data_IF_942145391656
#
_entry.id   IF_942145391656
#
_cell.length_a   1.000
_cell.length_b   1.000
_cell.length_c   1.000
_cell.angle_alpha   90.00
_cell.angle_beta   90.00
_cell.angle_gamma   90.00
#
_symmetry.space_group_name_H-M   'P 1'
#
loop_
_entity.id
_entity.type
_entity.pdbx_description
1 polymer ?
#
# COMPACT_ATOMS: atom_id res chain seq x y z
N UNK A 1 16.26 -10.54 3.84
CA UNK A 1 14.93 -11.22 3.32
C UNK A 1 14.50 -9.72 2.37
N UNK A 2 13.44 -10.27 1.81
CA UNK A 2 12.67 -9.17 1.11
C UNK A 2 11.72 -8.55 1.96
N UNK A 3 11.59 -8.64 3.04
CA UNK A 3 10.67 -7.84 3.93
C UNK A 3 11.50 -6.78 4.81
N UNK A 4 12.97 -7.55 4.82
CA UNK A 4 13.75 -6.09 5.56
C UNK A 4 13.84 -4.95 4.05
N UNK A 5 14.24 -5.48 3.22
CA UNK A 5 13.99 -4.21 1.81
C UNK A 5 12.92 -3.24 1.99
N UNK A 6 11.43 -4.10 1.87
CA UNK A 6 10.27 -3.45 2.13
C UNK A 6 10.76 -2.33 3.27
N UNK A 7 11.11 -2.89 4.62
CA UNK A 7 10.83 -2.70 5.75
C UNK A 7 12.05 -1.23 5.47
N UNK A 8 12.98 -1.32 5.24
CA UNK A 8 14.05 -0.37 4.65
C UNK A 8 13.50 1.02 3.54
N UNK A 9 13.22 0.38 2.47
CA UNK A 9 12.16 1.36 1.78
C UNK A 9 11.51 2.39 2.70
N UNK A 10 10.25 1.75 3.10
CA UNK A 10 9.18 2.44 3.55
C UNK A 10 10.15 3.65 4.77
N UNK A 11 10.70 3.26 5.45
CA UNK A 11 11.67 3.59 6.56
C UNK A 11 12.27 5.19 6.00
N UNK A 12 13.03 4.81 4.99
CA UNK A 12 13.85 6.15 4.44
C UNK A 12 13.30 6.61 3.31
N UNK A 13 11.59 6.15 2.46
CA UNK A 13 10.52 7.48 2.24
C UNK A 13 9.93 8.15 3.22
N UNK A 14 9.94 7.88 4.25
CA UNK A 14 9.27 8.41 5.09
C UNK A 14 9.78 9.21 5.87
N UNK A 15 10.91 8.83 6.24
CA UNK A 15 12.06 10.08 6.60
C UNK A 15 12.67 11.21 5.24
N UNK A 16 12.53 10.69 4.46
CA UNK A 16 12.95 11.87 3.41
C UNK A 16 12.00 12.82 3.46
N UNK A 17 10.51 12.05 3.38
CA UNK A 17 9.31 12.82 3.56
C UNK A 17 9.37 13.82 5.01
N UNK A 18 9.55 13.37 5.95
CA UNK A 18 10.27 13.84 6.84
C UNK A 18 10.70 14.98 6.91
N UNK A 19 11.87 14.69 6.51
CA UNK A 19 13.11 15.69 6.03
C UNK A 19 12.90 17.16 5.17
N UNK A 20 12.36 17.00 4.38
CA UNK A 20 11.34 17.78 3.20
C UNK A 20 10.69 18.38 3.50
N UNK A 21 9.96 18.30 4.61
CA UNK A 21 8.56 19.10 5.71
C UNK A 21 9.41 19.82 6.07
N UNK A 22 10.38 19.62 6.56
CA UNK A 22 11.22 20.11 8.25
C UNK A 22 12.12 21.13 7.52
N UNK A 23 12.75 21.02 6.63
CA UNK A 23 13.59 22.02 5.44
C UNK A 23 12.68 22.54 4.76
N UNK A 24 11.28 22.36 4.70
CA UNK A 24 10.46 23.33 3.76
C UNK A 24 10.26 23.11 2.09
N UNK A 25 11.09 22.19 1.82
CA UNK A 25 11.83 21.57 0.50
C UNK A 25 10.27 22.05 -0.32
N UNK A 26 10.78 22.37 -1.71
CA UNK A 26 9.90 22.51 -2.60
C UNK A 26 9.59 20.85 -3.49
N UNK A 27 9.43 19.84 -2.33
CA UNK A 27 8.68 18.45 -2.77
C UNK A 27 7.26 18.08 -2.04
N UNK A 28 6.23 17.95 -2.98
CA UNK A 28 4.99 17.59 -2.30
C UNK A 28 4.63 16.26 -1.24
N UNK A 29 4.10 16.77 -0.26
CA UNK A 29 4.07 15.08 0.48
C UNK A 29 3.11 14.42 0.41
N UNK A 30 4.04 13.32 -1.07
CA UNK A 30 3.23 12.56 -1.58
C UNK A 30 3.92 11.09 -1.61
N UNK A 31 3.57 10.21 -0.98
CA UNK A 31 4.26 8.89 -1.47
C UNK A 31 2.78 8.10 -2.57
N UNK A 32 3.61 7.36 -3.35
CA UNK A 32 2.66 6.11 -3.81
C UNK A 32 3.46 4.85 -3.72
N UNK A 33 2.97 4.26 -3.45
CA UNK A 33 3.38 2.58 -2.82
C UNK A 33 2.65 1.49 -3.88
N UNK A 34 3.35 0.61 -4.30
CA UNK A 34 2.70 -0.85 -4.77
C UNK A 34 2.99 -1.75 -4.20
N UNK A 35 2.16 -2.83 -4.16
CA UNK A 35 2.31 -4.16 -3.53
C UNK A 35 3.20 -4.17 -2.49
N UNK A 36 2.91 -3.57 -0.82
CA UNK A 36 3.52 -3.91 0.48
C UNK A 36 3.20 -5.18 0.50
N UNK A 37 2.73 -6.14 -0.35
CA UNK A 37 2.35 -7.52 0.13
C UNK A 37 3.06 -8.54 -0.23
N UNK A 38 3.70 -7.91 -1.07
CA UNK A 38 5.01 -8.62 -2.24
C UNK A 38 5.90 -9.71 -1.75
N UNK A 39 6.78 -9.66 -0.53
CA UNK A 39 7.12 -10.56 0.61
C UNK A 39 6.88 -11.32 1.06
N UNK A 40 5.69 -11.38 0.95
CA UNK A 40 4.63 -12.51 1.61
C UNK A 40 3.81 -13.20 0.75
N UNK A 41 3.67 -13.15 -0.46
CA UNK A 41 2.75 -13.88 -1.39
C UNK A 41 3.89 -14.47 -2.47
N UNK A 42 3.26 -15.78 -2.62
CA UNK A 42 4.04 -16.57 -3.97
C UNK A 42 3.75 -15.98 -5.42
N UNK A 43 4.50 -15.93 -6.28
CA UNK A 43 4.47 -15.36 -7.08
C UNK A 43 3.12 -15.87 -8.40
N UNK A 44 2.36 -14.59 -8.79
CA UNK A 44 1.32 -14.99 -9.70
C UNK A 44 0.00 -14.74 -9.32
N UNK A 45 -0.70 -14.64 -8.04
CA UNK A 45 -1.78 -14.97 -7.60
C UNK A 45 -2.93 -13.38 -7.99
N UNK A 46 -3.91 -13.32 -8.02
CA UNK A 46 -5.06 -12.56 -7.70
C UNK A 46 -4.97 -11.83 -6.67
N UNK A 47 -6.06 -11.10 -6.45
CA UNK A 47 -6.33 -10.16 -5.07
C UNK A 47 -6.60 -11.21 -4.02
N UNK A 48 -6.05 -11.76 -3.20
CA UNK A 48 -6.31 -12.50 -2.29
C UNK A 48 -6.55 -11.75 -0.75
N UNK A 49 -7.08 -12.81 0.03
CA UNK A 49 -7.78 -11.61 1.62
C UNK A 49 -6.60 -12.27 2.33
N UNK A 50 -6.35 -11.15 3.18
CA UNK A 50 -5.08 -11.35 4.02
C UNK A 50 -4.67 -12.45 4.54
N UNK A 51 -5.94 -13.39 5.09
CA UNK A 51 -6.44 -14.63 5.70
C UNK A 51 -5.93 -15.48 4.87
N UNK A 52 -5.87 -15.42 3.78
CA UNK A 52 -5.36 -16.70 2.60
C UNK A 52 -3.66 -16.72 2.75
N UNK A 53 -3.11 -15.45 3.24
CA UNK A 53 -1.46 -15.77 3.19
C UNK A 53 -0.99 -17.32 4.13
N UNK A 54 -0.07 -17.74 3.47
CA UNK A 54 0.55 -19.14 4.17
C UNK A 54 0.88 -19.21 6.13
N UNK A 55 1.32 -17.62 6.38
CA UNK A 55 1.56 -17.40 7.16
C UNK A 55 0.95 -16.79 8.65
N UNK A 56 1.24 -17.13 9.61
CA UNK A 56 0.24 -15.88 10.46
C UNK A 56 1.61 -15.16 11.17
N UNK A 57 2.47 -15.40 10.61
CA UNK A 57 3.77 -13.57 10.77
C UNK A 57 3.58 -12.94 9.46
N UNK A 58 3.30 -13.76 8.45
CA UNK A 58 3.07 -12.38 7.22
C UNK A 58 2.05 -11.16 7.56
N UNK A 59 0.62 -12.41 8.17
CA UNK A 59 -0.52 -11.15 8.44
C UNK A 59 -0.15 -10.09 9.07
N UNK A 60 0.31 -10.56 10.48
CA UNK A 60 0.75 -9.71 11.15
C UNK A 60 1.49 -8.20 10.90
N UNK A 61 2.54 -8.73 10.23
CA UNK A 61 3.84 -8.01 9.27
C UNK A 61 2.85 -7.04 8.47
N UNK A 62 1.99 -7.64 8.01
CA UNK A 62 1.41 -6.80 7.00
C UNK A 62 0.35 -5.69 7.88
N UNK A 63 -0.06 -6.13 8.53
CA UNK A 63 -1.47 -5.14 10.13
C UNK A 63 -0.24 -4.11 10.48
N UNK A 64 1.05 -4.41 10.65
CA UNK A 64 2.29 -4.04 11.48
C UNK A 64 2.58 -2.58 10.41
N UNK A 65 2.46 -3.17 9.15
CA UNK A 65 3.03 -1.90 7.99
C UNK A 65 1.81 -1.12 7.55
N UNK A 66 0.98 -1.28 7.73
CA UNK A 66 -0.57 -0.11 7.34
C UNK A 66 -0.93 0.34 8.39
N UNK A 67 -1.03 -0.68 9.50
CA UNK A 67 -0.88 0.48 10.69
C UNK A 67 0.15 1.68 10.72
N UNK A 68 1.29 1.62 10.17
CA UNK A 68 2.62 2.80 10.61
C UNK A 68 1.67 3.58 9.47
N UNK A 69 1.13 2.93 8.23
CA UNK A 69 1.16 4.04 7.34
C UNK A 69 0.01 5.30 7.82
N UNK A 70 -1.23 4.63 8.29
CA UNK A 70 -2.32 5.13 9.32
C UNK A 70 -1.72 6.62 10.18
N UNK A 71 -0.61 5.69 11.12
CA UNK A 71 0.20 6.60 12.14
C UNK A 71 0.55 7.68 11.31
N UNK A 72 1.45 7.52 10.36
CA UNK A 72 1.92 8.38 9.85
C UNK A 72 1.55 9.45 9.42
N UNK A 73 0.30 9.19 8.35
CA UNK A 73 -0.77 10.05 8.01
C UNK A 73 -1.34 10.67 8.50
N UNK A 74 -1.95 9.96 9.69
CA UNK A 74 -2.88 10.95 10.81
C UNK A 74 -1.63 12.19 11.39
N UNK A 75 -0.15 11.31 11.73
CA UNK A 75 0.31 12.55 12.52
C UNK A 75 0.80 13.79 11.55
N UNK A 76 1.41 13.83 10.28
CA UNK A 76 1.69 15.02 9.41
C UNK A 76 0.41 15.25 8.13
N UNK A 77 0.03 16.50 8.10
CA UNK A 77 -1.02 16.89 8.28
C UNK A 77 -0.92 16.95 6.57
N UNK A 78 0.47 17.37 6.12
CA UNK A 78 0.91 17.92 4.66
C UNK A 78 1.14 16.59 3.53
N UNK A 79 1.12 15.16 4.84
CA UNK A 79 1.59 14.23 4.17
C UNK A 79 0.44 13.45 3.35
N UNK A 80 0.06 12.83 2.32
CA UNK A 80 -0.38 11.88 1.11
C UNK A 80 0.22 10.60 1.07
N UNK A 81 -0.54 9.30 1.38
CA UNK A 81 -0.01 8.03 1.11
C UNK A 81 -0.97 7.77 0.28
N UNK A 82 -0.84 7.48 -1.34
CA UNK A 82 -1.42 6.30 -2.00
C UNK A 82 -1.41 5.02 -1.91
N UNK A 83 -1.47 3.66 -1.41
CA UNK A 83 -1.60 2.25 -1.78
C UNK A 83 -2.18 1.28 -2.59
N UNK A 84 -1.41 0.99 -3.52
CA UNK A 84 -1.92 -0.12 -4.28
C UNK A 84 -1.77 -1.32 -3.74
N UNK A 85 -2.35 -2.25 -3.93
CA UNK A 85 -2.34 -3.24 -2.78
C UNK A 85 -3.33 -4.60 -3.11
N UNK A 86 -2.83 -5.93 -3.56
CA UNK A 86 -3.67 -7.10 -4.08
C UNK A 86 -3.72 -7.51 -2.91
N UNK A 87 -3.61 -7.78 -1.72
CA UNK A 87 -3.85 -8.07 -0.60
C UNK A 87 -5.23 -7.36 0.12
N UNK A 88 -6.31 -7.72 0.34
CA UNK A 88 -7.51 -7.25 0.72
C UNK A 88 -7.45 -7.65 2.75
N UNK A 89 -7.43 -6.81 3.36
CA UNK A 89 -7.83 -6.84 5.01
C UNK A 89 -9.26 -6.65 5.27
N UNK A 90 -9.88 -6.94 5.17
CA UNK A 90 -11.69 -6.79 5.34
C UNK A 90 -11.64 -7.16 6.59
N UNK A 91 -11.14 -7.64 7.47
CA UNK A 91 -11.32 -7.30 9.20
C UNK A 91 -10.81 -5.97 9.86
N UNK A 92 -10.30 -4.90 8.77
CA UNK A 92 -9.79 -3.83 9.70
C UNK A 92 -10.49 -2.59 8.86
N UNK A 93 -11.59 -2.31 10.24
CA UNK A 93 -12.42 -1.23 9.35
C UNK A 93 -12.00 0.13 8.72
N UNK A 94 -10.90 0.43 9.22
CA UNK A 94 -9.83 1.36 9.23
C UNK A 94 -9.55 1.30 7.46
N UNK A 95 -8.88 0.47 7.36
CA UNK A 95 -8.34 0.26 6.24
C UNK A 95 -9.43 0.46 5.04
N UNK A 96 -10.50 -0.67 5.02
CA UNK A 96 -11.38 -1.21 4.43
C UNK A 96 -12.18 0.82 4.17
N UNK A 97 -12.35 1.73 5.18
CA UNK A 97 -12.67 2.91 4.91
C UNK A 97 -11.87 3.76 3.84
N UNK A 98 -10.40 3.25 3.83
CA UNK A 98 -9.44 4.66 3.47
C UNK A 98 -9.89 3.66 2.10
N UNK A 99 -10.32 2.61 1.28
CA UNK A 99 -10.32 2.14 0.22
C UNK A 99 -10.96 2.74 -0.63
N UNK A 100 -10.74 3.22 -1.99
CA UNK A 100 -11.43 4.14 -2.99
C UNK A 100 -11.40 3.71 -3.94
N UNK A 101 -11.09 2.35 -4.55
CA UNK A 101 -11.02 1.55 -5.56
C UNK A 101 -10.83 0.09 -5.14
N UNK A 102 -11.58 -1.05 -5.69
CA UNK A 102 -11.46 -2.18 -5.62
C UNK A 102 -11.51 -2.98 -7.38
N UNK A 103 -10.75 -3.48 -8.12
CA UNK A 103 -10.52 -3.82 -9.03
C UNK A 103 -10.51 -5.09 -9.06
N UNK A 104 -11.31 -5.87 -8.88
CA UNK A 104 -11.35 -7.37 -8.51
C UNK A 104 -11.78 -7.94 -9.77
N UNK A 105 -11.44 -9.28 -10.36
CA UNK A 105 -11.80 -9.65 -11.19
C UNK A 105 -13.95 -10.01 -11.50
N UNK A 106 -14.29 -10.16 -10.28
CA UNK A 106 -15.56 -10.00 -9.96
C UNK A 106 -16.20 -9.14 -10.01
N UNK A 107 -15.80 -8.24 -10.17
CA UNK A 107 -16.35 -6.42 -9.91
C UNK A 107 -16.86 -6.17 -11.50
N UNK A 108 -15.64 -6.73 -12.71
CA UNK A 108 -15.48 -6.22 -13.67
C UNK A 108 -14.95 -4.72 -14.23
N UNK A 109 -15.15 -4.08 -12.96
CA UNK A 109 -14.14 -2.95 -12.67
C UNK A 109 -12.83 -3.05 -12.80
N UNK A 110 -11.78 -2.17 -13.83
CA UNK A 110 -10.73 -2.36 -13.58
C UNK A 110 -9.90 -0.80 -13.47
N UNK A 111 -8.65 -0.79 -12.74
CA UNK A 111 -7.62 0.25 -12.87
C UNK A 111 -7.69 1.19 -14.27
N UNK A 112 -7.58 0.33 -15.56
CA UNK A 112 -7.10 1.03 -16.49
C UNK A 112 -8.64 0.55 -17.15
N UNK A 113 -8.91 1.68 -17.91
CA UNK A 113 -10.42 1.79 -17.79
C UNK A 113 -10.34 0.82 -19.43
N UNK A 114 -11.23 -0.35 -19.88
CA UNK A 114 -11.20 -1.04 -21.22
C UNK A 114 -11.51 0.12 -22.56
N UNK A 115 -11.72 1.07 -22.65
CA UNK A 115 -12.15 2.17 -23.58
C UNK A 115 -10.66 2.49 -23.95
N UNK A 116 -9.99 2.97 -23.05
CA UNK A 116 -8.72 3.27 -23.42
C UNK A 116 -7.69 3.20 -24.78
N UNK A 117 -7.35 4.00 -25.39
CA UNK A 117 -6.55 3.50 -26.40
C UNK A 117 -5.20 2.52 -26.65
N UNK A 118 -5.67 1.42 -27.15
CA UNK A 118 -4.60 0.60 -27.72
C UNK A 118 -3.05 1.29 -28.17
N UNK A 119 -2.11 1.13 -27.64
CA UNK A 119 -0.86 1.09 -28.49
C UNK A 119 -1.41 0.61 -29.81
N UNK A 120 -1.66 1.23 -31.00
CA UNK A 120 -0.84 0.83 -32.13
C UNK A 120 0.73 0.53 -32.63
#
# INVERSE_FOLDING_TARGET
SDQNYLAMHLALSFSLQKLFETMRAPVPGLLVIDQISRPYYPKGGDEKRLKEMEKDDDQVAMQKIVRFLFEETARRAGLQVILIEHAYIEEDPEYVAAVKGRWTKASGVKLIPSDWPNRN
#
